data_IF_025293659718
#
_entry.id   IF_025293659718
#
_cell.length_a   1.000
_cell.length_b   1.000
_cell.length_c   1.000
_cell.angle_alpha   90.00
_cell.angle_beta   90.00
_cell.angle_gamma   90.00
#
_symmetry.space_group_name_H-M   'P 1'
#
loop_
_entity.id
_entity.type
_entity.pdbx_description
1 polymer ?
#
# COMPACT_ATOMS: atom_id res chain seq x y z
N UNK A 1 -19.66 13.66 8.63
CA UNK A 1 -18.67 12.51 9.39
C UNK A 1 -17.43 12.76 8.18
N UNK A 2 -16.39 13.02 8.69
CA UNK A 2 -14.94 12.99 8.67
C UNK A 2 -14.75 11.55 7.46
N UNK A 3 -13.79 11.72 6.85
CA UNK A 3 -13.60 10.77 5.50
C UNK A 3 -11.96 10.10 6.21
N UNK A 4 -11.67 9.23 4.90
CA UNK A 4 -10.47 8.45 5.24
C UNK A 4 -9.04 9.31 5.86
N UNK A 5 -8.94 10.29 4.50
CA UNK A 5 -7.65 11.00 5.07
C UNK A 5 -7.89 11.90 6.32
N UNK A 6 -8.72 11.89 7.46
CA UNK A 6 -9.25 12.41 8.56
C UNK A 6 -9.30 11.64 9.14
N UNK A 7 -9.31 9.82 9.44
CA UNK A 7 -9.42 8.95 10.07
C UNK A 7 -7.68 8.49 10.27
N UNK A 8 -6.76 8.77 9.25
CA UNK A 8 -5.46 8.17 9.25
C UNK A 8 -4.92 9.59 9.92
N UNK A 9 -5.07 10.38 9.12
CA UNK A 9 -4.51 11.97 10.53
C UNK A 9 -4.87 11.84 11.71
N UNK A 10 -6.21 11.33 12.38
CA UNK A 10 -6.36 11.30 13.73
C UNK A 10 -5.70 10.19 14.28
N UNK A 11 -5.55 8.97 13.73
CA UNK A 11 -4.73 7.81 14.35
C UNK A 11 -3.57 7.78 13.99
N UNK A 12 -2.74 8.49 13.06
CA UNK A 12 -1.58 8.37 12.68
C UNK A 12 -0.37 7.75 14.14
N UNK A 13 -0.56 8.32 15.38
CA UNK A 13 0.29 7.95 16.31
C UNK A 13 0.08 6.56 16.65
N UNK A 14 -1.43 5.92 16.93
CA UNK A 14 -1.70 4.36 17.00
C UNK A 14 -1.02 3.65 15.72
N UNK A 15 -1.05 3.95 14.70
CA UNK A 15 -0.54 3.22 13.51
C UNK A 15 1.04 3.23 13.62
N UNK A 16 1.33 4.22 13.60
CA UNK A 16 2.89 4.19 14.21
C UNK A 16 3.46 2.88 15.22
N UNK A 17 2.47 3.33 16.19
CA UNK A 17 2.75 2.21 17.61
C UNK A 17 2.99 0.79 17.56
N UNK A 18 1.26 0.55 16.56
CA UNK A 18 1.52 -0.60 15.55
C UNK A 18 2.34 -1.57 15.16
N UNK A 19 2.61 -0.69 13.70
CA UNK A 19 3.43 -0.75 12.77
C UNK A 19 5.06 -0.72 13.23
N UNK A 20 5.75 -0.21 13.98
CA UNK A 20 6.84 -0.14 14.37
C UNK A 20 6.84 -1.62 15.05
N UNK A 21 6.04 -2.10 15.74
CA UNK A 21 5.55 -3.73 16.36
C UNK A 21 6.44 -4.53 15.42
N UNK A 22 7.41 -5.62 16.14
CA UNK A 22 7.77 -6.90 15.23
C UNK A 22 6.90 -7.82 14.80
N UNK A 23 5.57 -7.55 15.45
CA UNK A 23 4.04 -8.53 15.53
C UNK A 23 3.23 -7.96 13.86
N UNK A 24 3.88 -6.46 13.60
CA UNK A 24 3.19 -6.26 12.37
C UNK A 24 4.24 -6.47 10.78
N UNK A 25 5.16 -7.22 11.13
CA UNK A 25 6.36 -7.98 10.27
C UNK A 25 5.18 -8.49 9.00
N UNK A 26 5.77 -8.21 7.88
CA UNK A 26 4.87 -9.09 6.67
C UNK A 26 6.15 -9.93 6.08
N UNK A 27 6.08 -11.50 6.45
CA UNK A 27 7.32 -11.97 6.16
C UNK A 27 7.32 -11.87 4.33
N UNK A 28 6.18 -12.31 3.82
CA UNK A 28 5.88 -12.37 2.56
C UNK A 28 6.71 -11.07 1.63
N UNK A 29 6.20 -10.26 1.98
CA UNK A 29 6.65 -9.43 1.86
C UNK A 29 8.17 -8.51 1.95
N UNK A 30 9.06 -9.19 2.92
CA UNK A 30 10.17 -9.01 2.58
C UNK A 30 11.17 -10.35 1.81
N UNK A 31 10.54 -11.56 1.80
CA UNK A 31 10.66 -12.56 0.94
C UNK A 31 10.56 -11.74 -0.73
N UNK A 32 9.79 -11.16 -0.92
CA UNK A 32 9.47 -10.67 -2.46
C UNK A 32 10.43 -9.95 -2.81
N UNK A 33 10.81 -8.75 -1.33
CA UNK A 33 11.94 -7.83 -1.83
C UNK A 33 13.42 -8.53 -1.94
N UNK A 34 13.64 -9.81 -1.12
CA UNK A 34 14.53 -10.37 -1.37
C UNK A 34 15.00 -11.15 -2.51
N UNK A 35 13.93 -11.19 -3.60
CA UNK A 35 13.88 -11.14 -5.20
C UNK A 35 14.84 -10.32 -5.92
N UNK A 36 15.25 -9.19 -5.74
CA UNK A 36 15.51 -8.01 -6.21
C UNK A 36 16.85 -7.52 -6.00
N UNK A 37 18.31 -7.22 -6.81
CA UNK A 37 19.26 -7.01 -6.85
C UNK A 37 19.17 -6.03 -5.66
N UNK A 38 20.73 -6.50 -4.98
CA UNK A 38 20.67 -4.57 -3.97
C UNK A 38 20.57 -3.71 -4.50
N UNK A 39 20.07 -2.59 -3.94
CA UNK A 39 20.41 -1.01 -4.62
C UNK A 39 18.94 -1.21 -5.42
N UNK A 40 18.24 -2.05 -5.80
CA UNK A 40 16.76 -2.03 -6.61
C UNK A 40 16.35 -1.23 -5.58
N UNK A 41 15.05 -0.07 -6.25
CA UNK A 41 14.38 0.97 -6.37
C UNK A 41 12.82 0.79 -5.80
N UNK A 42 12.16 0.73 -4.79
CA UNK A 42 11.38 0.34 -4.09
C UNK A 42 10.05 1.47 -4.15
N UNK A 43 8.95 1.39 -4.61
CA UNK A 43 7.52 2.07 -3.99
C UNK A 43 7.03 1.33 -3.19
N UNK A 44 6.92 2.24 -1.77
CA UNK A 44 5.54 2.15 -0.84
C UNK A 44 4.66 2.68 -1.04
N UNK A 45 3.57 2.08 -1.79
CA UNK A 45 2.14 3.44 -2.53
C UNK A 45 0.97 3.14 -1.34
N UNK A 46 0.64 4.18 -0.52
CA UNK A 46 -0.47 4.21 0.98
C UNK A 46 1.13 3.61 1.76
N UNK A 47 2.34 4.30 1.98
CA UNK A 47 3.23 4.27 3.02
C UNK A 47 2.58 4.57 4.51
N UNK A 48 1.46 4.73 4.67
CA UNK A 48 1.25 5.52 5.97
C UNK A 48 2.50 5.80 6.98
N UNK A 49 2.86 5.64 7.93
CA UNK A 49 4.14 6.12 8.89
C UNK A 49 5.51 5.57 8.56
N UNK A 50 5.66 4.44 7.66
CA UNK A 50 6.40 4.28 6.46
C UNK A 50 7.32 3.20 7.38
N UNK A 51 6.69 2.48 8.17
CA UNK A 51 7.33 1.44 8.73
C UNK A 51 7.51 0.18 8.47
N UNK A 52 6.76 -0.08 7.21
CA UNK A 52 7.44 -1.85 5.92
C UNK A 52 8.27 -0.26 4.82
N UNK A 53 8.22 0.73 4.65
CA UNK A 53 9.15 1.69 4.32
C UNK A 53 10.80 1.66 4.86
N UNK A 54 11.03 1.21 6.04
CA UNK A 54 12.14 1.19 6.83
C UNK A 54 12.03 -0.29 6.83
N UNK A 55 11.58 -1.18 6.88
CA UNK A 55 11.93 -2.72 6.78
C UNK A 55 12.68 -3.03 5.63
N UNK A 56 12.19 -2.70 4.29
CA UNK A 56 12.96 -2.88 2.66
C UNK A 56 14.02 -1.98 2.68
N UNK A 57 13.89 -1.06 3.21
CA UNK A 57 15.03 0.11 3.08
C UNK A 57 16.24 -0.48 4.39
N UNK A 58 15.92 -0.97 5.28
CA UNK A 58 17.05 -2.01 6.02
C UNK A 58 17.79 -3.00 5.31
N UNK A 59 17.16 -3.81 4.37
CA UNK A 59 17.42 -4.55 3.51
C UNK A 59 18.59 -3.88 2.50
N UNK A 60 18.93 -2.80 2.48
CA UNK A 60 19.75 -2.36 1.53
C UNK A 60 19.17 -1.70 -0.19
N UNK A 61 18.13 -1.61 0.06
CA UNK A 61 17.00 -1.01 -1.33
C UNK A 61 16.85 0.38 -0.82
N UNK A 62 16.54 0.98 -2.12
CA UNK A 62 15.80 2.46 -2.19
C UNK A 62 14.56 2.30 -2.14
N UNK A 63 13.72 3.29 -0.94
CA UNK A 63 12.66 3.54 -0.55
C UNK A 63 12.59 4.93 -0.90
N UNK A 64 11.11 4.75 -1.67
CA UNK A 64 10.18 5.87 -2.07
C UNK A 64 9.01 6.16 -1.52
N UNK A 65 8.12 6.24 -0.52
CA UNK A 65 7.46 6.30 0.02
C UNK A 65 5.95 7.35 -0.35
N UNK A 66 4.78 7.09 -0.48
CA UNK A 66 3.67 7.81 -0.93
C UNK A 66 2.31 8.27 -0.04
N UNK A 67 1.62 8.93 0.38
CA UNK A 67 0.67 8.88 0.96
C UNK A 67 -0.26 9.85 1.41
N UNK A 68 -1.47 10.06 1.48
CA UNK A 68 -2.39 11.63 1.48
C UNK A 68 -2.23 11.85 3.21
N UNK A 69 -2.14 11.28 4.22
CA UNK A 69 -2.01 11.08 5.20
C UNK A 69 -0.81 12.41 6.35
N UNK A 70 -1.16 13.65 6.02
CA UNK A 70 -0.09 14.49 6.50
C UNK A 70 0.61 14.12 7.70
N UNK A 71 -0.09 13.55 8.74
CA UNK A 71 0.26 13.10 10.00
C UNK A 71 1.10 12.17 9.94
N UNK A 72 0.27 11.02 9.24
CA UNK A 72 1.65 9.59 9.37
C UNK A 72 2.52 9.91 8.42
N UNK A 73 2.64 10.42 7.14
CA UNK A 73 4.19 11.06 6.65
C UNK A 73 4.96 11.97 7.58
N UNK A 74 4.31 12.97 8.13
CA UNK A 74 5.46 13.58 9.37
C UNK A 74 6.12 12.75 10.31
N UNK A 75 5.33 11.30 11.28
CA UNK A 75 6.06 10.55 11.68
C UNK A 75 6.84 9.83 10.93
N UNK A 76 6.58 9.54 9.22
CA UNK A 76 7.66 8.36 8.32
C UNK A 76 8.48 9.15 8.26
N UNK A 77 8.74 10.71 7.85
CA UNK A 77 9.80 11.66 7.54
C UNK A 77 10.60 11.34 8.75
N UNK A 78 10.61 11.69 9.78
CA UNK A 78 11.04 11.70 11.61
C UNK A 78 11.54 10.60 11.74
N UNK A 79 11.04 9.33 11.51
CA UNK A 79 11.71 7.99 11.97
C UNK A 79 12.76 7.32 10.88
N UNK A 80 12.74 8.02 9.48
CA UNK A 80 13.54 7.40 8.35
C UNK A 80 13.78 8.63 7.46
N UNK A 81 14.80 9.09 8.19
CA UNK A 81 15.04 10.62 7.62
C UNK A 81 16.10 10.31 6.17
N UNK A 82 16.33 9.31 5.73
CA UNK A 82 17.06 8.54 4.55
C UNK A 82 15.90 8.40 3.74
N UNK A 83 14.76 8.13 3.88
CA UNK A 83 13.72 7.63 2.71
C UNK A 83 12.86 8.76 2.53
N UNK A 84 12.79 9.03 1.17
CA UNK A 84 12.03 10.17 0.78
C UNK A 84 10.60 9.54 0.83
N UNK A 85 9.59 10.54 1.10
CA UNK A 85 8.32 10.64 1.09
C UNK A 85 7.91 12.11 0.98
N UNK A 86 6.50 11.37 -0.21
CA UNK A 86 6.13 12.32 -0.76
C UNK A 86 4.46 12.36 -0.58
N UNK A 87 3.77 13.53 -0.48
CA UNK A 87 2.25 13.56 -0.20
C UNK A 87 1.43 13.61 -1.50
N UNK A 88 0.88 12.67 -1.61
CA UNK A 88 0.32 12.11 -2.88
C UNK A 88 -0.87 11.00 -2.87
N UNK A 89 -1.95 11.03 -3.95
CA UNK A 89 -2.73 10.04 -3.76
C UNK A 89 -2.38 8.90 -4.96
N UNK A 90 -2.98 7.92 -4.52
CA UNK A 90 -2.76 6.72 -5.58
C UNK A 90 -3.35 6.55 -6.63
N UNK A 91 -4.23 7.67 -6.52
CA UNK A 91 -5.38 7.53 -8.32
C UNK A 91 -4.78 9.03 -9.18
N UNK A 92 -3.46 9.60 -8.14
CA UNK A 92 -3.31 10.83 -9.08
C UNK A 92 -1.78 10.09 -9.81
N UNK A 93 -1.86 11.18 -10.53
CA UNK A 93 -0.17 11.23 -11.67
C UNK A 93 1.00 11.34 -10.40
N UNK A 94 1.59 10.31 -10.03
CA UNK A 94 2.90 10.35 -9.21
C UNK A 94 4.03 9.92 -10.12
N UNK A 95 4.27 10.09 -11.23
CA UNK A 95 5.36 9.93 -12.54
C UNK A 95 6.82 10.78 -12.28
N UNK A 96 6.28 11.86 -11.53
CA UNK A 96 7.58 12.58 -10.71
C UNK A 96 8.56 11.65 -10.14
N UNK A 97 8.47 10.79 -9.30
CA UNK A 97 8.62 9.73 -8.58
C UNK A 97 10.49 9.13 -9.69
N UNK A 98 10.19 9.00 -10.73
CA UNK A 98 10.43 8.46 -11.95
C UNK A 98 10.25 6.99 -11.95
N UNK A 99 10.95 5.74 -12.52
CA UNK A 99 11.23 4.66 -12.47
C UNK A 99 11.22 3.59 -11.44
N UNK A 100 10.76 3.03 -10.96
CA UNK A 100 10.82 2.26 -9.63
C UNK A 100 11.33 0.32 -10.49
N UNK A 101 11.69 -0.53 -9.52
CA UNK A 101 11.72 -1.51 -10.25
C UNK A 101 10.98 -2.81 -9.39
N UNK A 102 10.47 -2.03 -8.32
CA UNK A 102 9.25 -2.85 -7.07
C UNK A 102 7.95 -1.96 -7.13
N UNK A 103 6.91 -2.26 -6.89
CA UNK A 103 5.94 -1.32 -5.91
C UNK A 103 5.40 -2.61 -5.01
N UNK A 104 5.20 -1.85 -3.64
CA UNK A 104 4.51 -2.72 -2.60
C UNK A 104 3.10 -1.50 -2.20
N UNK A 105 2.15 -2.34 -2.04
CA UNK A 105 0.76 -1.23 -2.01
C UNK A 105 0.17 -2.46 -0.73
N UNK A 106 0.35 -2.24 0.87
CA UNK A 106 0.12 -2.37 1.86
C UNK A 106 -2.05 -2.53 2.58
N UNK A 107 -2.53 -3.12 2.54
CA UNK A 107 -3.67 -2.59 2.72
C UNK A 107 -4.17 -1.07 2.18
N UNK A 108 -3.55 -0.61 1.18
CA UNK A 108 -3.95 0.96 0.73
C UNK A 108 -5.41 0.48 -0.39
N UNK A 109 -5.42 -0.73 -1.25
CA UNK A 109 -6.17 -0.98 -1.96
C UNK A 109 -7.99 -0.65 -1.29
N UNK A 110 -7.61 -1.59 -0.15
CA UNK A 110 -9.03 -1.15 0.92
C UNK A 110 -9.45 -0.17 0.32
N UNK A 111 -9.40 1.24 0.35
CA UNK A 111 -10.04 2.56 0.36
C UNK A 111 -10.16 3.16 -0.80
N UNK A 112 -10.27 1.83 -1.86
CA UNK A 112 -10.45 2.85 -3.55
C UNK A 112 -11.32 1.93 -3.91
N UNK A 113 -12.60 2.25 -4.38
CA UNK A 113 -13.67 1.43 -4.91
C UNK A 113 -13.54 0.80 -6.29
N UNK A 114 -14.29 0.11 -6.61
CA UNK A 114 -13.93 -1.41 -7.21
C UNK A 114 -13.68 -0.26 -8.43
N UNK A 115 -14.98 0.53 -9.18
CA UNK A 115 -14.85 1.36 -10.18
C UNK A 115 -13.76 2.20 -10.92
N UNK A 116 -13.09 2.32 -9.74
CA UNK A 116 -11.20 3.04 -9.85
C UNK A 116 -10.30 1.88 -9.53
N UNK A 117 -10.29 1.20 -9.32
CA UNK A 117 -9.37 -0.21 -9.43
C UNK A 117 -8.40 -0.15 -10.22
N UNK A 118 -8.62 -0.03 -11.82
CA UNK A 118 -8.09 0.14 -12.84
C UNK A 118 -7.05 1.45 -13.09
N UNK A 119 -7.47 2.35 -12.64
CA UNK A 119 -6.90 3.49 -12.32
C UNK A 119 -5.68 3.48 -11.36
N UNK A 120 -5.87 3.01 -10.63
CA UNK A 120 -4.76 2.84 -9.68
C UNK A 120 -3.33 1.45 -10.14
N UNK A 121 -4.30 0.89 -10.92
CA UNK A 121 -3.28 -0.12 -11.39
C UNK A 121 -2.35 0.32 -12.70
N UNK A 122 -3.34 1.17 -13.40
CA UNK A 122 -2.98 2.19 -14.66
C UNK A 122 -1.51 3.04 -14.31
N UNK A 123 -1.78 4.15 -12.99
CA UNK A 123 -0.49 4.67 -12.15
C UNK A 123 0.57 3.96 -11.47
N UNK A 124 0.21 2.39 -11.12
CA UNK A 124 1.43 2.16 -10.91
C UNK A 124 2.13 1.35 -11.55
N UNK A 125 1.39 0.78 -13.07
CA UNK A 125 2.17 0.46 -14.17
C UNK A 125 2.81 1.69 -14.96
N UNK A 126 2.64 3.11 -15.10
CA UNK A 126 3.27 4.73 -15.12
C UNK A 126 4.59 4.79 -14.39
N UNK A 127 4.58 4.06 -13.94
CA UNK A 127 6.38 4.05 -12.81
C UNK A 127 6.91 2.59 -12.35
N UNK A 128 6.31 1.64 -12.77
CA UNK A 128 6.91 0.84 -12.19
C UNK A 128 8.15 0.08 -13.95
N UNK A 129 9.05 -0.61 -13.45
CA UNK A 129 9.83 -0.94 -15.12
C UNK A 129 9.05 -1.96 -15.63
N UNK A 130 9.39 -2.53 -17.06
CA UNK A 130 9.01 -3.52 -17.43
C UNK A 130 9.56 -4.66 -17.15
N UNK A 131 8.77 -5.56 -16.51
CA UNK A 131 8.84 -6.56 -15.97
C UNK A 131 9.06 -6.40 -14.81
N UNK A 132 9.13 -4.99 -13.86
CA UNK A 132 8.84 -4.87 -12.35
C UNK A 132 7.60 -5.56 -11.98
N UNK A 133 8.09 -6.11 -10.26
CA UNK A 133 6.86 -6.17 -9.37
C UNK A 133 5.86 -5.35 -8.64
N UNK A 134 4.48 -5.87 -8.52
CA UNK A 134 3.66 -5.42 -7.24
C UNK A 134 3.23 -6.46 -6.78
N UNK A 135 3.66 -5.86 -5.24
CA UNK A 135 3.10 -6.70 -3.84
C UNK A 135 2.07 -5.84 -3.35
N UNK A 136 1.03 -6.68 -3.41
CA UNK A 136 -0.25 -5.96 -2.74
C UNK A 136 -0.86 -6.61 -1.29
N UNK A 137 -1.11 -6.08 -0.49
CA UNK A 137 -2.36 -6.83 0.36
C UNK A 137 -3.97 -6.55 0.17
N UNK A 138 -5.11 -7.11 0.56
CA UNK A 138 -5.97 -6.70 -0.10
C UNK A 138 -6.81 -7.76 1.33
N UNK A 139 -8.24 -6.43 1.19
CA UNK A 139 -9.04 -7.63 2.56
C UNK A 139 -9.87 -8.43 1.17
N UNK A 140 -9.83 -9.64 1.16
CA UNK A 140 -10.73 -10.70 0.23
C UNK A 140 -12.50 -10.24 0.34
N UNK A 141 -12.96 -10.35 -0.45
CA UNK A 141 -14.39 -9.70 -0.34
C UNK A 141 -15.23 -8.95 -1.73
N UNK A 142 -16.66 -9.07 -0.98
CA UNK A 142 -16.81 -8.04 -2.33
C UNK A 142 -17.79 -6.92 -2.08
N UNK A 143 -17.55 -5.48 -2.37
CA UNK A 143 -17.42 -3.88 -2.06
C UNK A 143 -17.79 -3.54 -0.63
N UNK A 144 -18.05 -2.40 -0.32
CA UNK A 144 -18.08 -1.64 0.57
C UNK A 144 -18.51 -2.54 2.41
N UNK A 145 -17.36 -2.35 3.05
CA UNK A 145 -17.74 -3.23 4.28
C UNK A 145 -17.93 -2.37 5.58
N UNK A 146 -19.29 -2.01 5.46
CA UNK A 146 -20.26 -1.18 6.27
C UNK A 146 -19.40 -0.79 8.29
N UNK A 147 -19.42 -2.18 8.85
CA UNK A 147 -19.28 -2.58 9.81
C UNK A 147 -17.21 -2.06 10.07
N UNK A 148 -16.39 -2.16 9.20
CA UNK A 148 -15.32 -1.35 8.75
C UNK A 148 -15.02 -0.08 8.49
N UNK A 149 -15.96 0.25 7.82
CA UNK A 149 -15.59 1.95 7.54
C UNK A 149 -15.98 2.99 8.51
N UNK A 150 -17.03 2.47 9.23
CA UNK A 150 -17.86 3.16 9.97
C UNK A 150 -17.24 2.79 11.55
N UNK A 151 -16.88 4.58 12.30
CA UNK A 151 -15.85 4.52 13.57
C UNK A 151 -15.78 5.68 13.96
N UNK A 152 -15.44 4.83 15.88
CA UNK A 152 -15.90 6.81 15.83
C UNK A 152 -13.90 6.87 17.22
N UNK A 153 -13.75 7.83 16.90
CA UNK A 153 -12.32 8.56 17.68
C UNK A 153 -12.28 9.00 18.40
N UNK A 154 -12.76 8.91 19.74
CA UNK A 154 -12.20 10.30 20.71
C UNK A 154 -13.78 11.40 20.66
N UNK A 155 -15.22 10.42 20.16
CA UNK A 155 -16.33 10.72 20.21
C UNK A 155 -16.53 11.89 18.53
N UNK A 156 -15.60 11.55 17.77
CA UNK A 156 -15.87 12.19 16.15
C UNK A 156 -16.25 10.93 15.34
N UNK A 157 -17.18 11.13 14.42
CA UNK A 157 -17.13 9.76 13.30
C UNK A 157 -16.80 9.84 12.09
N UNK A 158 -16.20 8.82 11.51
CA UNK A 158 -15.45 8.85 9.98
C UNK A 158 -16.30 7.51 9.70
N UNK A 159 -15.99 8.03 8.18
CA UNK A 159 -15.94 7.01 7.43
C UNK A 159 -14.95 6.53 6.40
N UNK A 160 -13.93 5.52 6.64
CA UNK A 160 -12.84 5.48 6.36
C UNK A 160 -12.83 4.32 4.66
N UNK A 161 -13.75 4.40 4.31
CA UNK A 161 -14.33 3.99 2.87
C UNK A 161 -13.68 2.33 3.07
N UNK A 162 -14.06 1.09 3.84
CA UNK A 162 -13.26 -0.02 3.44
C UNK A 162 -14.04 -0.45 3.11
N UNK A 163 -13.08 -0.69 1.63
CA UNK A 163 -13.88 -1.96 0.41
C UNK A 163 -13.10 -3.43 0.45
N UNK A 164 -13.57 -4.59 0.69
CA UNK A 164 -13.13 -5.61 -0.24
C UNK A 164 -13.35 -6.14 -1.38
N UNK A 165 -12.58 -6.50 -1.81
CA UNK A 165 -12.01 -6.79 -3.19
C UNK A 165 -11.95 -8.88 -3.45
N UNK A 166 -12.27 -8.59 -4.73
CA UNK A 166 -12.27 -10.14 -5.07
C UNK A 166 -10.52 -10.54 -5.77
N UNK A 167 -10.41 -11.34 -6.14
CA UNK A 167 -9.37 -11.64 -6.89
C UNK A 167 -9.64 -11.29 -8.42
N UNK A 168 -10.88 -11.87 -8.82
CA UNK A 168 -11.46 -11.53 -10.06
C UNK A 168 -11.57 -10.07 -10.41
N UNK A 169 -12.12 -8.94 -9.02
CA UNK A 169 -11.60 -7.66 -9.33
C UNK A 169 -10.87 -7.23 -9.90
N UNK A 170 -9.38 -7.73 -8.89
CA UNK A 170 -8.49 -7.39 -9.24
C UNK A 170 -7.33 -7.74 -10.75
N UNK A 171 -7.48 -9.01 -11.20
CA UNK A 171 -7.45 -9.28 -12.28
C UNK A 171 -7.97 -8.70 -13.83
N UNK A 172 -9.11 -8.51 -13.26
CA UNK A 172 -10.00 -7.53 -14.22
C UNK A 172 -9.12 -5.79 -14.26
N UNK A 173 -8.86 -5.48 -13.25
CA UNK A 173 -8.04 -4.02 -13.14
C UNK A 173 -6.73 -4.30 -13.30
N UNK A 174 -5.99 -5.71 -13.70
CA UNK A 174 -4.53 -5.68 -13.52
C UNK A 174 -4.62 -5.98 -15.06
N UNK A 175 -5.51 -5.98 -15.89
CA UNK A 175 -5.70 -6.78 -17.10
C UNK A 175 -4.84 -5.76 -18.48
N UNK A 176 -3.80 -6.16 -19.08
CA UNK A 176 -3.42 -5.62 -19.67
C UNK A 176 -1.84 -4.76 -19.16
N UNK A 177 -1.94 -4.62 -18.15
CA UNK A 177 -1.00 -4.03 -17.28
C UNK A 177 0.03 -4.59 -16.58
N UNK A 178 -0.17 -5.67 -16.00
CA UNK A 178 0.36 -6.60 -15.21
C UNK A 178 -0.37 -7.95 -15.23
N UNK A 179 0.40 -8.92 -15.14
CA UNK A 179 0.39 -10.60 -15.00
C UNK A 179 0.30 -10.78 -13.72
N UNK A 180 -0.57 -11.41 -13.23
CA UNK A 180 -0.38 -12.40 -11.80
C UNK A 180 0.08 -13.23 -11.56
N UNK A 181 1.15 -13.47 -10.79
CA UNK A 181 1.85 -14.48 -10.49
C UNK A 181 1.15 -15.91 -9.47
N UNK A 182 0.84 -15.26 -8.30
CA UNK A 182 1.00 -16.02 -7.20
C UNK A 182 0.40 -15.15 -6.12
N UNK A 183 -0.35 -16.14 -5.50
CA UNK A 183 -0.77 -15.18 -3.85
C UNK A 183 0.09 -16.24 -3.06
N UNK A 184 0.67 -15.55 -1.93
CA UNK A 184 1.47 -15.80 -0.75
C UNK A 184 1.13 -15.86 0.53
N UNK A 185 1.64 -16.20 1.42
CA UNK A 185 1.68 -15.83 2.67
C UNK A 185 0.26 -15.59 3.52
N UNK A 186 -0.42 -16.49 3.08
CA UNK A 186 -2.24 -16.44 3.63
C UNK A 186 -2.25 -17.48 4.92
N UNK A 187 -2.94 -16.33 5.92
CA UNK A 187 -2.77 -16.87 7.49
C UNK A 187 -3.83 -17.22 8.06
N UNK A 188 -5.20 -18.05 6.51
CA UNK A 188 -6.54 -18.31 7.01
C UNK A 188 -7.39 -16.80 7.03
N UNK A 189 -7.09 -15.80 7.55
CA UNK A 189 -7.87 -14.62 7.62
C UNK A 189 -8.26 -13.80 6.01
N UNK A 190 -9.00 -12.75 5.81
CA UNK A 190 -9.93 -12.39 5.34
C UNK A 190 -8.60 -11.41 4.17
N UNK A 191 -7.60 -11.48 4.57
CA UNK A 191 -6.09 -10.46 4.05
C UNK A 191 -5.50 -11.32 3.27
N UNK A 192 -5.25 -11.04 2.25
CA UNK A 192 -4.79 -12.32 1.32
C UNK A 192 -3.50 -11.01 0.54
N UNK A 193 -2.32 -11.53 0.11
CA UNK A 193 -0.75 -11.40 -0.67
C UNK A 193 -0.95 -11.75 -1.80
N UNK A 194 -1.40 -10.77 -2.63
CA UNK A 194 -1.17 -11.35 -4.10
C UNK A 194 0.28 -10.26 -4.46
N UNK A 195 1.44 -11.12 -6.07
CA UNK A 195 1.87 -10.77 -6.38
C UNK A 195 2.16 -11.23 -7.97
N UNK A 196 1.97 -9.83 -8.37
CA UNK A 196 1.86 -9.43 -9.89
C UNK A 196 3.26 -9.06 -10.48
N UNK A 197 3.38 -9.26 -12.31
CA UNK A 197 4.58 -8.45 -12.84
C UNK A 197 4.04 -7.49 -14.05
N UNK A 198 5.03 -6.54 -13.98
CA UNK A 198 4.21 -6.01 -15.07
C UNK A 198 4.39 -6.28 -16.43
N UNK A 199 3.85 -6.29 -17.66
CA UNK A 199 4.03 -6.02 -19.06
C UNK A 199 4.90 -5.42 -19.78
#
# INVERSE_FOLDING_TARGET
MKNTADFYNATALDWAKKGYSDESEIPALLDFAKQYPSGSRFLDLCCGCGYDSARIHALGYEVVGIDFSEESLKIAKERNPDITFYRDNILNDYSYIGKVDAIFVIAGLVHIETDKLRRSFSRMHDVVQENGGLFITVYEGKGKLIDRSLTVIHGEKYDRNFVAHTLDELLDAASGLFNFLQEVGHDGTAWHNYIFQSV
#
